data_IF_362803036887
#
_entry.id   IF_362803036887
#
_cell.length_a   1.000
_cell.length_b   1.000
_cell.length_c   1.000
_cell.angle_alpha   90.00
_cell.angle_beta   90.00
_cell.angle_gamma   90.00
#
_symmetry.space_group_name_H-M   'P 1'
#
loop_
_entity.id
_entity.type
_entity.pdbx_description
1 polymer ?
#
# COMPACT_ATOMS: atom_id res chain seq x y z
N UNK A 1 32.01 -15.18 -13.69
CA UNK A 1 32.28 -13.57 -14.10
C UNK A 1 31.53 -12.93 -13.10
N UNK A 2 30.08 -12.94 -13.73
CA UNK A 2 28.81 -12.41 -13.24
C UNK A 2 28.19 -12.62 -11.77
N UNK A 3 28.38 -13.46 -10.64
CA UNK A 3 28.10 -13.47 -9.75
C UNK A 3 28.92 -12.58 -8.65
N UNK A 4 30.06 -12.16 -9.02
CA UNK A 4 31.21 -11.55 -8.47
C UNK A 4 31.31 -10.48 -8.68
N UNK A 5 30.13 -9.61 -9.91
CA UNK A 5 30.39 -8.50 -9.78
C UNK A 5 28.90 -8.09 -9.57
N UNK A 6 28.02 -8.81 -9.20
CA UNK A 6 26.69 -8.74 -8.57
C UNK A 6 27.09 -8.35 -7.23
N UNK A 7 27.59 -9.42 -6.50
CA UNK A 7 28.17 -8.94 -5.16
C UNK A 7 28.59 -7.97 -5.03
N UNK A 8 29.53 -7.50 -5.56
CA UNK A 8 30.03 -6.01 -5.60
C UNK A 8 29.37 -4.89 -5.59
N UNK A 9 28.19 -5.07 -7.08
CA UNK A 9 27.45 -3.86 -6.86
C UNK A 9 26.56 -3.71 -5.98
N UNK A 10 26.15 -4.94 -5.04
CA UNK A 10 25.09 -4.76 -3.78
C UNK A 10 26.11 -4.24 -2.36
N UNK A 11 27.15 -4.80 -2.35
CA UNK A 11 28.03 -4.01 -1.26
C UNK A 11 28.28 -2.71 -1.64
N UNK A 12 28.79 -2.36 -2.71
CA UNK A 12 28.94 -0.76 -2.83
C UNK A 12 27.62 0.28 -2.76
N UNK A 13 26.81 -0.11 -3.22
CA UNK A 13 25.42 0.14 -3.07
C UNK A 13 24.69 -0.05 -1.66
N UNK A 14 24.95 -1.29 -0.77
CA UNK A 14 24.36 -1.43 0.81
C UNK A 14 26.12 -0.04 1.57
N UNK A 15 26.98 0.07 1.41
CA UNK A 15 27.50 0.78 1.59
C UNK A 15 27.30 2.55 1.19
N UNK A 16 27.04 2.46 0.40
CA UNK A 16 26.43 3.86 -0.03
C UNK A 16 25.09 4.75 0.48
N UNK A 17 24.49 3.34 1.16
CA UNK A 17 23.09 3.55 1.54
C UNK A 17 23.35 3.65 3.31
N UNK A 18 24.31 2.52 4.39
CA UNK A 18 25.18 2.93 5.32
C UNK A 18 25.30 4.32 5.60
N UNK A 19 26.26 4.84 5.04
CA UNK A 19 26.90 5.95 4.64
C UNK A 19 25.76 7.37 4.95
N UNK A 20 24.90 7.16 3.95
CA UNK A 20 23.76 8.22 3.38
C UNK A 20 23.08 8.19 5.04
N UNK A 21 22.66 7.05 5.58
CA UNK A 21 22.02 6.60 6.54
C UNK A 21 22.12 7.29 7.61
N UNK A 22 24.11 7.40 7.85
CA UNK A 22 24.46 7.93 9.01
C UNK A 22 24.92 9.47 9.00
N UNK A 23 24.98 9.47 7.83
CA UNK A 23 25.03 11.39 7.55
C UNK A 23 23.33 12.14 7.62
N UNK A 24 22.12 10.92 7.69
CA UNK A 24 21.12 11.52 8.58
C UNK A 24 20.17 11.49 9.73
N UNK A 25 21.39 10.94 10.55
CA UNK A 25 21.19 10.48 11.76
C UNK A 25 21.20 11.77 12.49
N UNK A 26 21.73 13.04 12.14
CA UNK A 26 21.28 14.41 12.67
C UNK A 26 20.45 15.40 12.44
N UNK A 27 19.41 14.57 11.61
CA UNK A 27 18.56 15.74 11.35
C UNK A 27 17.38 15.96 12.58
N UNK A 28 18.13 16.78 13.47
CA UNK A 28 17.36 17.16 14.45
C UNK A 28 15.88 18.19 14.49
N UNK A 29 15.98 18.57 13.27
CA UNK A 29 14.73 20.07 13.44
C UNK A 29 14.17 19.64 11.90
N UNK A 30 12.76 19.73 11.61
CA UNK A 30 12.21 20.46 10.19
C UNK A 30 10.64 19.73 9.78
N UNK A 31 10.10 20.27 8.58
CA UNK A 31 8.95 19.98 8.86
C UNK A 31 8.74 18.55 7.36
N UNK A 32 7.62 17.24 7.24
CA UNK A 32 7.95 16.76 6.53
C UNK A 32 6.13 16.63 6.60
N UNK A 33 6.08 16.62 4.78
CA UNK A 33 5.06 16.47 4.70
C UNK A 33 4.67 15.50 3.62
N UNK A 34 3.95 14.50 4.15
CA UNK A 34 3.65 12.90 4.00
C UNK A 34 2.21 12.72 3.05
N UNK A 35 1.80 12.10 2.07
CA UNK A 35 0.80 11.88 1.18
C UNK A 35 0.66 10.24 1.52
N UNK A 36 -0.28 9.68 2.25
CA UNK A 36 -0.51 8.49 2.10
C UNK A 36 -1.83 7.92 1.38
N UNK A 37 -1.65 6.76 1.04
CA UNK A 37 -3.32 6.45 0.38
C UNK A 37 -4.35 5.50 2.02
N UNK A 38 -5.35 5.82 1.68
CA UNK A 38 -5.86 5.42 2.77
C UNK A 38 -6.14 3.94 3.38
N UNK A 39 -5.39 3.20 2.57
CA UNK A 39 -4.83 1.70 2.94
C UNK A 39 -3.40 1.45 3.56
N UNK A 40 -2.71 2.95 3.47
CA UNK A 40 -1.50 2.81 4.24
C UNK A 40 -1.73 3.25 6.11
N UNK A 41 -2.83 3.86 6.02
CA UNK A 41 -3.47 4.16 7.40
C UNK A 41 -3.16 3.04 8.55
N UNK A 42 -3.41 1.42 8.20
CA UNK A 42 -3.22 0.55 8.41
C UNK A 42 -1.65 -0.26 9.20
N UNK A 43 -0.72 0.86 8.62
CA UNK A 43 0.57 0.56 9.50
C UNK A 43 1.40 1.50 9.11
N UNK A 44 1.02 2.79 8.27
CA UNK A 44 2.17 3.81 8.39
C UNK A 44 2.31 4.51 9.35
N UNK A 45 0.74 4.79 10.39
CA UNK A 45 1.49 5.88 11.71
C UNK A 45 2.26 4.72 12.67
N UNK A 46 2.13 3.30 12.45
CA UNK A 46 3.18 2.82 13.65
C UNK A 46 4.80 2.74 13.23
N UNK A 47 4.72 3.06 12.07
CA UNK A 47 6.20 3.46 11.42
C UNK A 47 6.84 4.62 11.53
N UNK A 48 5.58 5.92 11.22
CA UNK A 48 6.05 7.05 11.93
C UNK A 48 6.02 7.46 13.24
N UNK A 49 5.29 6.02 14.69
CA UNK A 49 5.81 6.75 15.64
C UNK A 49 7.48 6.00 16.01
N UNK A 50 8.02 5.04 15.58
CA UNK A 50 9.81 4.88 15.31
C UNK A 50 10.45 5.80 14.47
N UNK A 51 9.93 6.39 13.49
CA UNK A 51 10.87 7.63 13.00
C UNK A 51 10.86 8.96 13.76
N UNK A 52 9.81 9.13 14.45
CA UNK A 52 9.33 10.03 15.74
C UNK A 52 10.50 9.97 16.86
N UNK A 53 10.63 8.80 17.07
CA UNK A 53 11.44 8.20 18.17
C UNK A 53 12.98 8.41 18.05
N UNK A 54 13.53 8.51 16.52
CA UNK A 54 14.93 8.66 15.82
C UNK A 54 15.17 10.73 15.69
N UNK A 55 13.87 11.08 15.83
CA UNK A 55 13.63 12.49 15.13
C UNK A 55 13.14 13.17 15.81
N UNK A 56 13.02 13.12 16.98
CA UNK A 56 12.01 14.41 17.99
C UNK A 56 11.39 15.85 17.82
N UNK A 57 12.16 16.23 17.02
CA UNK A 57 11.79 17.57 16.66
C UNK A 57 11.61 17.81 15.16
N UNK A 58 11.05 16.61 14.58
CA UNK A 58 10.35 16.81 13.24
C UNK A 58 9.28 17.14 13.30
N UNK A 59 8.00 17.89 12.52
CA UNK A 59 6.89 17.91 12.26
C UNK A 59 6.38 17.58 11.64
N UNK A 60 5.87 16.14 11.69
CA UNK A 60 5.07 15.92 10.64
C UNK A 60 3.53 15.88 10.76
N UNK A 61 3.13 15.96 8.88
CA UNK A 61 1.62 16.12 8.59
C UNK A 61 1.14 15.07 7.63
N UNK A 62 0.26 14.87 7.61
CA UNK A 62 -0.09 13.57 7.11
C UNK A 62 -1.39 14.46 5.97
N UNK A 63 -1.39 13.89 5.03
CA UNK A 63 -2.49 14.10 3.88
C UNK A 63 -3.13 12.43 3.42
N UNK A 64 -4.21 12.45 3.89
CA UNK A 64 -4.89 10.97 3.16
C UNK A 64 -5.66 10.98 2.34
N UNK A 65 -5.71 10.40 1.26
CA UNK A 65 -6.62 10.11 0.07
C UNK A 65 -6.30 8.80 -0.31
N UNK A 66 -7.32 8.62 -2.14
CA UNK A 66 -6.85 8.29 -2.69
C UNK A 66 -5.85 8.55 -3.64
N UNK A 67 -5.99 7.35 -4.60
CA UNK A 67 -4.45 7.54 -5.24
C UNK A 67 -4.47 8.90 -6.59
N UNK A 68 -5.62 9.21 -6.88
CA UNK A 68 -5.93 10.22 -7.94
C UNK A 68 -5.56 11.97 -6.65
N UNK A 69 -5.65 11.86 -5.58
CA UNK A 69 -6.02 13.35 -4.77
C UNK A 69 -4.45 13.14 -4.32
N UNK A 70 -3.57 11.69 -4.42
CA UNK A 70 -2.08 12.19 -3.80
C UNK A 70 -1.33 12.65 -4.87
N UNK A 71 -1.79 11.92 -6.17
CA UNK A 71 -1.32 12.63 -7.67
C UNK A 71 -1.61 13.55 -7.59
N UNK A 72 -2.20 14.56 -7.50
CA UNK A 72 -3.07 15.94 -7.43
C UNK A 72 -2.17 16.62 -6.33
N UNK A 73 -1.72 16.12 -5.10
CA UNK A 73 -0.86 16.56 -4.19
C UNK A 73 0.37 16.63 -4.39
N UNK A 74 0.72 15.64 -5.32
CA UNK A 74 2.42 15.47 -5.71
C UNK A 74 2.77 16.45 -6.83
N UNK A 75 1.56 16.96 -7.74
CA UNK A 75 1.53 17.69 -8.73
C UNK A 75 1.94 19.04 -7.75
N UNK A 76 0.62 19.36 -6.75
CA UNK A 76 0.89 20.89 -6.55
C UNK A 76 1.97 21.09 -5.71
N UNK A 77 2.89 20.17 -5.57
CA UNK A 77 4.38 20.13 -4.53
C UNK A 77 3.71 20.05 -2.51
N UNK A 78 2.53 19.92 -2.46
CA UNK A 78 2.17 20.19 -1.81
C UNK A 78 2.25 18.89 -0.46
N UNK A 79 3.11 18.19 -1.17
CA UNK A 79 3.20 16.65 -0.44
C UNK A 79 4.67 16.50 -0.62
N UNK A 80 5.94 16.13 0.12
CA UNK A 80 6.90 15.99 0.18
C UNK A 80 6.96 14.44 -0.76
N UNK A 81 6.74 13.41 0.09
CA UNK A 81 6.95 12.16 -0.07
C UNK A 81 5.30 11.57 -0.10
N UNK A 82 4.68 10.47 -0.96
CA UNK A 82 3.97 9.72 -0.90
C UNK A 82 3.71 8.09 -0.49
N UNK A 83 3.05 7.87 0.17
CA UNK A 83 3.14 6.20 0.54
C UNK A 83 2.12 5.67 -0.36
N UNK A 84 1.92 4.63 -1.18
CA UNK A 84 1.08 4.35 -2.46
C UNK A 84 1.51 2.93 -3.20
N UNK A 85 0.19 2.14 -3.45
CA UNK A 85 1.05 0.52 -3.94
C UNK A 85 0.67 0.85 -5.88
N UNK A 86 0.38 2.60 -6.10
CA UNK A 86 0.76 2.19 -7.80
C UNK A 86 1.20 3.87 -8.17
N UNK A 87 2.06 4.14 -8.31
CA UNK A 87 2.75 5.22 -8.91
C UNK A 87 1.97 5.63 -9.79
N UNK A 88 2.48 7.30 -10.28
CA UNK A 88 1.40 7.97 -11.23
C UNK A 88 2.70 7.52 -12.37
N UNK A 89 2.07 6.80 -13.86
CA UNK A 89 3.11 7.46 -14.59
C UNK A 89 2.82 8.49 -15.53
N UNK A 90 1.60 9.65 -15.31
CA UNK A 90 1.23 10.77 -15.72
C UNK A 90 1.89 12.10 -15.14
N UNK A 91 2.80 11.30 -14.17
CA UNK A 91 4.04 12.34 -13.48
C UNK A 91 5.36 12.24 -13.60
N UNK A 92 6.02 13.07 -14.07
CA UNK A 92 7.60 12.64 -13.19
C UNK A 92 8.17 12.56 -11.71
N UNK A 93 8.14 11.09 -11.31
CA UNK A 93 8.46 10.59 -9.88
C UNK A 93 9.53 9.80 -10.01
N UNK A 94 10.18 9.80 -8.77
CA UNK A 94 10.81 8.65 -8.56
C UNK A 94 10.16 7.82 -7.71
N UNK A 95 10.12 6.78 -7.81
CA UNK A 95 9.16 5.30 -7.42
C UNK A 95 9.90 4.40 -6.88
N UNK A 96 10.38 4.29 -5.42
CA UNK A 96 10.78 3.17 -5.00
C UNK A 96 10.75 2.35 -4.41
N UNK A 97 10.24 0.87 -4.37
CA UNK A 97 9.43 -0.25 -3.68
C UNK A 97 10.07 -0.57 -2.41
N UNK A 98 9.51 -0.84 -1.26
CA UNK A 98 10.00 -0.88 0.12
C UNK A 98 9.74 -2.04 0.85
N UNK A 99 8.19 -2.44 -0.05
CA UNK A 99 7.51 -3.53 0.52
C UNK A 99 6.53 -4.40 -0.63
N UNK A 100 6.10 -5.57 -0.28
CA UNK A 100 4.97 -6.43 -0.92
C UNK A 100 3.59 -6.02 -0.35
N UNK A 101 3.05 -5.71 -1.51
CA UNK A 101 1.01 -5.18 -1.43
C UNK A 101 0.44 -6.05 -2.16
N UNK A 102 0.34 -7.45 -0.99
CA UNK A 102 -1.43 -8.11 -1.63
C UNK A 102 -2.57 -7.81 -1.68
N UNK A 103 -3.29 -7.98 -2.51
CA UNK A 103 -4.81 -7.51 -2.40
C UNK A 103 -5.44 -9.10 -2.62
N UNK A 104 -6.55 -8.96 -1.52
CA UNK A 104 -7.20 -10.38 -1.40
C UNK A 104 -8.70 -10.17 -2.21
N UNK A 105 -9.30 -11.20 -2.36
CA UNK A 105 -11.05 -11.05 -2.36
C UNK A 105 -11.66 -11.46 -0.98
N UNK A 106 -12.28 -11.36 -0.48
CA UNK A 106 -12.54 -11.28 0.93
C UNK A 106 -14.43 -11.27 0.60
N UNK A 107 -14.34 -12.20 1.93
CA UNK A 107 -16.51 -12.57 1.96
C UNK A 107 -16.46 -12.43 3.77
N UNK A 108 -18.13 -12.43 4.10
CA UNK A 108 -18.35 -12.79 5.32
C UNK A 108 -17.88 -13.91 5.79
N UNK A 109 -17.24 -14.78 7.17
CA UNK A 109 -17.25 -16.08 7.29
C UNK A 109 -17.98 -17.34 6.92
N UNK A 110 -19.27 -17.15 7.29
CA UNK A 110 -19.88 -18.05 6.54
C UNK A 110 -20.55 -18.27 5.35
N UNK A 111 -19.87 -17.59 4.44
CA UNK A 111 -20.78 -17.39 2.92
C UNK A 111 -19.91 -18.97 2.46
N UNK A 112 -20.41 -18.71 1.56
CA UNK A 112 -20.68 -20.73 0.66
C UNK A 112 -19.18 -20.71 -0.08
N UNK A 113 -18.89 -19.64 -0.52
CA UNK A 113 -17.32 -19.40 -1.24
C UNK A 113 -15.78 -19.92 -0.18
N UNK A 114 -16.34 -18.97 0.88
CA UNK A 114 -15.04 -19.94 1.93
C UNK A 114 -15.26 -21.32 2.21
N UNK A 115 -15.83 -21.79 2.15
CA UNK A 115 -15.71 -23.38 2.22
C UNK A 115 -15.60 -24.08 0.59
N UNK A 116 -15.27 -23.23 -0.97
CA UNK A 116 -15.88 -23.96 -1.15
C UNK A 116 -14.34 -24.47 -2.40
N UNK A 117 -13.30 -24.51 -1.54
CA UNK A 117 -11.79 -24.43 -2.08
C UNK A 117 -11.48 -23.11 -2.64
N UNK A 118 -10.25 -23.66 -3.88
CA UNK A 118 -10.22 -23.28 -4.68
C UNK A 118 -11.61 -22.30 -5.63
N UNK A 119 -11.64 -20.89 -5.36
CA UNK A 119 -12.82 -20.07 -6.61
C UNK A 119 -11.89 -20.02 -7.57
N UNK A 120 -13.17 -20.59 -8.62
CA UNK A 120 -13.19 -19.94 -9.98
C UNK A 120 -13.51 -18.32 -10.18
N UNK A 121 -12.69 -17.23 -10.75
CA UNK A 121 -12.81 -15.79 -11.06
C UNK A 121 -14.17 -15.87 -11.37
N UNK A 122 -14.86 -16.36 -12.59
CA UNK A 122 -16.47 -16.66 -13.09
C UNK A 122 -17.26 -16.58 -11.72
N UNK A 123 -16.94 -17.54 -10.72
CA UNK A 123 -17.90 -17.45 -9.67
C UNK A 123 -18.31 -15.66 -8.47
N UNK A 124 -16.87 -15.17 -8.66
CA UNK A 124 -16.86 -14.00 -8.37
C UNK A 124 -18.49 -12.95 -8.83
N UNK A 125 -18.55 -13.33 -10.31
CA UNK A 125 -19.72 -12.04 -10.94
C UNK A 125 -20.91 -12.49 -10.75
N UNK A 126 -21.27 -13.85 -10.01
CA UNK A 126 -22.51 -14.64 -9.61
C UNK A 126 -22.71 -13.50 -8.43
N UNK A 127 -22.09 -12.78 -7.43
CA UNK A 127 -22.15 -12.34 -6.16
C UNK A 127 -21.97 -10.90 -5.82
N UNK A 128 -23.06 -10.42 -5.15
CA UNK A 128 -22.89 -8.76 -4.42
C UNK A 128 -21.51 -8.54 -4.52
N UNK A 129 -21.12 -7.31 -5.51
CA UNK A 129 -19.71 -6.94 -5.42
C UNK A 129 -19.64 -6.19 -4.75
N UNK A 130 -18.91 -5.22 -3.57
CA UNK A 130 -18.47 -4.05 -2.95
C UNK A 130 -17.42 -3.29 -3.17
N UNK A 131 -17.94 -2.76 -4.03
CA UNK A 131 -16.67 -2.09 -5.03
C UNK A 131 -15.96 -0.28 -4.49
N UNK A 132 -14.72 -0.45 -4.56
CA UNK A 132 -13.78 1.13 -4.20
C UNK A 132 -14.47 2.05 -5.47
N UNK A 133 -14.10 3.25 -4.68
CA UNK A 133 -14.77 4.40 -5.69
C UNK A 133 -13.77 4.77 -6.65
N UNK A 134 -13.88 5.30 -7.18
CA UNK A 134 -13.08 5.53 -8.34
C UNK A 134 -11.99 6.09 -8.25
N UNK A 135 -10.51 6.35 -8.78
CA UNK A 135 -9.41 6.98 -8.62
C UNK A 135 -8.63 6.14 -7.37
N UNK A 136 -9.25 5.19 -6.72
CA UNK A 136 -8.75 4.44 -6.00
C UNK A 136 -7.89 2.85 -6.32
N UNK A 137 -6.86 3.17 -6.29
CA UNK A 137 -5.65 2.64 -6.55
C UNK A 137 -5.98 0.87 -6.38
N UNK A 138 -6.39 0.56 -5.44
CA UNK A 138 -7.20 -1.27 -4.71
C UNK A 138 -8.43 -1.19 -6.22
N UNK A 139 -9.47 -0.21 -6.55
CA UNK A 139 -10.35 -0.65 -7.59
C UNK A 139 -9.62 -0.82 -8.95
N UNK A 140 -8.44 -0.19 -9.39
CA UNK A 140 -7.50 -0.47 -10.76
C UNK A 140 -6.60 -1.38 -11.04
N UNK A 141 -6.79 -2.09 -9.30
CA UNK A 141 -5.77 -3.62 -9.32
C UNK A 141 -6.90 -4.47 -9.70
N UNK A 142 -7.97 -4.54 -8.93
CA UNK A 142 -8.88 -5.28 -9.73
C UNK A 142 -9.82 -5.35 -10.96
N UNK A 143 -9.84 -4.10 -11.28
CA UNK A 143 -10.25 -4.00 -12.69
C UNK A 143 -9.45 -4.61 -13.53
N UNK A 144 -8.53 -4.44 -13.64
CA UNK A 144 -7.14 -4.94 -14.37
C UNK A 144 -7.06 -6.54 -13.82
N UNK A 145 -7.56 -7.14 -12.74
CA UNK A 145 -7.34 -8.23 -12.84
C UNK A 145 -8.72 -9.28 -13.11
N UNK A 146 -9.70 -8.70 -13.36
CA UNK A 146 -10.96 -9.07 -14.05
C UNK A 146 -10.94 -9.17 -14.84
N UNK A 147 -10.06 -7.74 -15.43
CA UNK A 147 -10.36 -7.96 -17.58
C UNK A 147 -9.39 -8.66 -17.77
N UNK A 148 -8.15 -9.42 -17.56
CA UNK A 148 -7.42 -10.35 -17.29
C UNK A 148 -7.91 -12.03 -17.56
N UNK A 149 -9.24 -11.75 -16.98
CA UNK A 149 -9.38 -13.22 -16.47
C UNK A 149 -10.71 -13.00 -17.28
N UNK A 150 -11.25 -11.91 -18.24
CA UNK A 150 -12.79 -12.20 -18.88
C UNK A 150 -13.99 -12.57 -17.96
N UNK A 151 -13.46 -11.54 -16.83
CA UNK A 151 -14.84 -11.34 -15.13
C UNK A 151 -15.62 -10.09 -15.27
N UNK A 152 -17.28 -10.17 -15.60
CA UNK A 152 -17.41 -9.01 -14.82
C UNK A 152 -18.03 -9.43 -13.19
N UNK A 153 -17.80 -8.32 -12.69
CA UNK A 153 -18.87 -8.47 -10.94
C UNK A 153 -20.10 -7.69 -11.09
N UNK A 154 -20.99 -8.20 -10.64
CA UNK A 154 -22.10 -7.34 -10.04
C UNK A 154 -21.77 -6.47 -9.11
N UNK A 155 -21.71 -4.95 -9.55
CA UNK A 155 -21.19 -4.36 -8.18
C UNK A 155 -22.94 -3.52 -7.69
N UNK A 156 -22.98 -4.16 -6.49
CA UNK A 156 -24.22 -4.05 -5.90
C UNK A 156 -23.97 -2.40 -4.94
N UNK A 157 -22.35 -1.77 -4.92
CA UNK A 157 -22.42 -0.66 -3.74
C UNK A 157 -21.13 -0.27 -4.63
N UNK A 158 -20.90 1.40 -4.31
CA UNK A 158 -19.57 1.96 -4.68
C UNK A 158 -19.53 2.89 -3.23
N UNK A 159 -18.16 2.60 -2.57
CA UNK A 159 -17.71 3.02 -1.52
C UNK A 159 -16.51 3.64 -1.06
N UNK A 160 -16.19 5.08 -0.56
CA UNK A 160 -15.49 5.31 -0.98
C UNK A 160 -13.91 4.54 0.73
N UNK A 161 -14.53 4.38 1.76
CA UNK A 161 -13.95 4.04 2.69
C UNK A 161 -14.00 2.32 3.16
N UNK A 162 -12.75 2.36 2.97
CA UNK A 162 -12.15 1.13 3.21
C UNK A 162 -13.07 0.37 4.66
N UNK A 163 -13.13 1.25 5.78
CA UNK A 163 -13.67 0.78 7.21
C UNK A 163 -14.81 0.23 6.45
N UNK A 164 -15.79 1.57 5.76
CA UNK A 164 -17.21 0.92 5.50
C UNK A 164 -17.40 -0.32 4.62
N UNK A 165 -16.49 -0.44 3.80
CA UNK A 165 -16.85 -1.62 2.96
C UNK A 165 -16.37 -2.90 4.04
N UNK A 166 -15.18 -3.07 4.21
CA UNK A 166 -15.14 -3.94 6.31
C UNK A 166 -16.45 -4.45 6.62
N UNK A 167 -17.00 -3.56 7.43
CA UNK A 167 -18.44 -3.17 8.01
C UNK A 167 -19.86 -3.80 7.15
N UNK A 168 -19.53 -3.33 5.65
CA UNK A 168 -20.64 -3.80 4.82
C UNK A 168 -20.30 -5.69 4.74
N UNK A 169 -18.92 -5.99 4.64
CA UNK A 169 -18.35 -7.86 4.35
C UNK A 169 -19.28 -8.00 5.45
N UNK A 170 -18.60 -7.61 6.53
CA UNK A 170 -18.89 -8.02 7.91
C UNK A 170 -20.67 -8.12 8.16
N UNK A 171 -20.94 -7.43 7.52
CA UNK A 171 -22.62 -7.50 7.41
C UNK A 171 -23.50 -8.03 6.92
N UNK A 172 -22.77 -9.13 5.55
CA UNK A 172 -23.00 -9.98 4.36
C UNK A 172 -23.38 -9.40 3.75
N UNK A 173 -23.67 -7.89 2.97
CA UNK A 173 -23.92 -7.37 2.41
C UNK A 173 -23.10 -7.66 0.81
N UNK A 174 -21.85 -8.51 0.71
CA UNK A 174 -20.99 -9.06 -0.14
C UNK A 174 -20.14 -9.36 -0.06
N UNK A 175 -19.33 -10.04 -1.42
CA UNK A 175 -17.91 -9.70 -1.26
C UNK A 175 -16.96 -8.34 -1.79
N UNK A 176 -15.82 -8.58 -1.41
CA UNK A 176 -15.06 -7.34 -1.92
C UNK A 176 -13.44 -8.02 -2.20
N UNK A 177 -13.09 -6.95 -2.53
CA UNK A 177 -11.49 -6.68 -3.31
C UNK A 177 -10.68 -5.61 -2.17
N UNK A 178 -9.68 -6.08 -1.55
CA UNK A 178 -8.98 -5.18 -0.39
C UNK A 178 -7.52 -5.54 -0.36
N UNK A 179 -6.75 -4.52 -0.01
CA UNK A 179 -5.23 -4.89 0.32
C UNK A 179 -5.36 -5.46 1.83
N UNK A 180 -4.22 -6.73 1.94
CA UNK A 180 -4.13 -8.04 2.77
C UNK A 180 -4.34 -7.22 4.33
N UNK A 181 -3.01 -5.85 4.32
CA UNK A 181 -2.70 -4.86 5.10
C UNK A 181 -4.30 -4.39 5.80
N UNK A 182 -5.45 -4.23 5.04
CA UNK A 182 -6.08 -3.33 5.84
C UNK A 182 -7.12 -4.64 6.87
N UNK A 183 -7.14 -5.40 6.31
CA UNK A 183 -8.40 -6.37 6.90
C UNK A 183 -7.42 -7.60 8.13
N UNK A 184 -6.24 -7.32 8.48
CA UNK A 184 -5.05 -8.21 9.40
C UNK A 184 -6.00 -7.95 10.78
N UNK A 185 -6.31 -7.22 11.25
CA UNK A 185 -7.18 -7.34 12.52
C UNK A 185 -8.77 -8.36 12.62
N UNK A 186 -9.64 -7.80 11.05
CA UNK A 186 -10.45 -8.68 11.26
C UNK A 186 -10.79 -9.96 10.73
N UNK A 187 -9.38 -10.29 10.17
CA UNK A 187 -9.17 -11.74 9.56
C UNK A 187 -9.14 -12.54 11.19
N UNK A 188 -7.98 -12.26 11.68
CA UNK A 188 -7.50 -12.92 13.13
C UNK A 188 -8.15 -13.11 13.87
N UNK A 189 -9.48 -12.37 14.32
CA UNK A 189 -10.50 -12.24 14.80
C UNK A 189 -11.46 -13.14 14.09
N UNK A 190 -11.55 -13.70 12.91
CA UNK A 190 -12.93 -14.54 12.48
C UNK A 190 -13.57 -13.79 11.48
N UNK A 191 -13.52 -12.18 11.74
CA UNK A 191 -14.21 -11.79 11.14
C UNK A 191 -15.00 -11.52 9.71
N UNK A 192 -13.58 -11.42 9.33
CA UNK A 192 -13.60 -11.59 7.86
C UNK A 192 -13.13 -12.61 7.19
N UNK A 193 -13.39 -13.45 6.41
CA UNK A 193 -12.69 -14.63 5.56
C UNK A 193 -11.44 -13.80 4.15
N UNK A 194 -10.52 -14.18 4.05
CA UNK A 194 -9.99 -14.54 2.58
C UNK A 194 -10.11 -15.20 1.80
N UNK A 195 -10.63 -15.25 0.20
CA UNK A 195 -11.34 -15.96 -0.55
C UNK A 195 -10.19 -17.04 -1.15
N UNK A 196 -9.66 -18.32 -1.19
CA UNK A 196 -8.67 -18.83 -2.37
C UNK A 196 -9.01 -19.06 -3.32
N UNK A 197 -9.47 -18.04 -3.99
CA UNK A 197 -9.27 -17.34 -6.08
C UNK A 197 -8.05 -17.68 -6.63
N UNK A 198 -8.58 -18.17 -7.71
CA UNK A 198 -7.43 -18.36 -8.74
C UNK A 198 -6.85 -17.49 -9.18
N UNK A 199 -5.68 -16.75 -9.40
CA UNK A 199 -5.17 -16.31 -9.88
C UNK A 199 -4.76 -14.61 -8.53
N UNK A 200 -5.13 -14.79 -7.05
CA UNK A 200 -5.12 -14.20 -5.81
C UNK A 200 -3.72 -15.04 -4.77
N UNK A 201 -3.55 -13.99 -4.03
CA UNK A 201 -3.44 -13.11 -3.79
C UNK A 201 -2.85 -11.92 -5.02
N UNK A 202 -3.17 -10.91 -5.63
CA UNK A 202 -2.90 -10.28 -6.26
C UNK A 202 -1.37 -9.22 -5.79
N UNK A 203 -0.13 -9.50 -6.01
CA UNK A 203 0.67 -8.85 -5.48
C UNK A 203 1.36 -7.66 -5.93
N UNK A 204 1.48 -6.71 -5.36
CA UNK A 204 1.98 -5.15 -5.55
C UNK A 204 2.93 -5.23 -4.85
N UNK A 205 3.41 -3.76 -5.07
CA UNK A 205 4.48 -3.20 -3.96
C UNK A 205 4.03 -1.87 -3.43
N UNK A 206 4.02 -1.45 -2.38
CA UNK A 206 4.18 -0.35 -1.46
C UNK A 206 5.79 0.49 -1.81
N UNK A 207 5.35 1.78 -2.75
CA UNK A 207 6.37 2.71 -2.97
C UNK A 207 6.39 4.02 -2.15
N UNK A 208 7.63 4.25 -2.37
CA UNK A 208 7.96 5.93 -1.41
C UNK A 208 7.93 6.98 -2.94
N UNK A 209 7.32 7.64 -3.05
CA UNK A 209 6.97 8.30 -4.05
C UNK A 209 7.42 10.19 -3.93
N UNK A 210 8.38 10.36 -4.73
CA UNK A 210 8.04 11.85 -4.68
C UNK A 210 8.74 12.63 -6.25
N UNK A 211 8.22 13.80 -6.87
CA UNK A 211 8.15 14.14 -7.83
C UNK A 211 9.72 14.92 -7.87
N UNK A 212 10.53 14.79 -9.58
CA UNK A 212 12.10 14.89 -9.70
C UNK A 212 12.04 16.12 -9.69
N UNK A 213 11.02 16.77 -9.80
CA UNK A 213 10.81 18.85 -10.16
C UNK A 213 11.79 19.02 -8.82
N UNK A 214 11.30 18.38 -7.27
CA UNK A 214 11.61 18.86 -6.18
C UNK A 214 12.46 18.06 -5.62
N UNK A 215 13.64 18.87 -4.75
CA UNK A 215 14.75 18.30 -3.98
C UNK A 215 13.76 18.21 -2.81
N UNK A 216 14.35 16.63 -2.44
CA UNK A 216 13.84 16.72 -0.71
C UNK A 216 15.14 17.11 0.05
N UNK A 217 13.58 17.97 1.21
CA UNK A 217 14.53 18.17 2.18
C UNK A 217 15.51 17.28 3.03
N UNK A 218 16.67 17.41 3.78
CA UNK A 218 16.90 16.37 4.24
C UNK A 218 16.24 15.52 5.32
N UNK A 219 15.19 16.17 5.68
CA UNK A 219 14.12 15.51 6.64
C UNK A 219 13.59 14.46 6.00
N UNK A 220 12.72 14.89 4.62
CA UNK A 220 12.44 13.84 3.78
C UNK A 220 13.25 13.09 3.06
N UNK A 221 14.60 12.94 3.12
CA UNK A 221 15.43 12.30 2.42
C UNK A 221 15.60 11.02 3.95
N UNK A 222 15.51 11.36 5.14
CA UNK A 222 15.76 10.64 6.60
C UNK A 222 14.65 9.53 6.53
N UNK A 223 13.27 10.04 5.89
CA UNK A 223 12.44 9.20 5.65
C UNK A 223 12.22 8.21 5.33
N UNK A 224 12.42 8.56 3.55
CA UNK A 224 12.84 8.28 2.28
C UNK A 224 13.34 6.81 2.76
N UNK A 225 14.89 6.83 3.37
CA UNK A 225 15.38 5.68 3.27
C UNK A 225 15.10 5.01 5.10
N UNK A 226 14.87 5.73 6.17
CA UNK A 226 13.89 4.80 6.86
C UNK A 226 12.98 4.09 6.12
N UNK A 227 12.17 4.52 5.42
CA UNK A 227 10.89 3.59 4.71
C UNK A 227 11.89 2.69 3.83
N UNK A 228 12.30 2.72 3.06
CA UNK A 228 13.35 1.83 2.08
C UNK A 228 13.81 0.51 2.84
N UNK A 229 14.66 1.20 4.17
CA UNK A 229 15.37 0.12 4.97
C UNK A 229 14.63 -0.63 5.83
N UNK A 230 13.22 -0.29 6.34
CA UNK A 230 12.62 -1.08 7.54
C UNK A 230 11.01 -1.38 7.24
N UNK A 231 10.37 -0.69 6.20
CA UNK A 231 9.45 -0.92 5.68
C UNK A 231 9.19 -2.32 5.24
N UNK A 232 9.62 -3.26 4.87
CA UNK A 232 9.75 -5.00 4.20
C UNK A 232 9.28 -5.60 5.83
N UNK A 233 10.43 -5.38 6.46
CA UNK A 233 10.41 -6.29 7.60
C UNK A 233 9.53 -5.75 8.85
N UNK A 234 9.00 -4.53 8.68
CA UNK A 234 7.75 -3.92 9.56
C UNK A 234 6.75 -4.74 9.14
N UNK A 235 6.34 -4.47 8.03
CA UNK A 235 5.51 -5.14 7.25
C UNK A 235 5.20 -6.81 7.46
N UNK A 236 6.10 -7.80 6.96
CA UNK A 236 5.86 -8.75 7.30
C UNK A 236 6.26 -9.28 8.63
N UNK A 237 6.30 -8.27 9.62
CA UNK A 237 6.05 -8.80 11.33
C UNK A 237 4.53 -8.37 11.83
N UNK A 238 4.33 -7.63 11.31
CA UNK A 238 2.98 -7.65 11.20
C UNK A 238 1.77 -7.92 10.65
N UNK A 239 1.63 -8.65 9.75
CA UNK A 239 0.67 -9.17 8.40
C UNK A 239 1.32 -10.52 8.48
#
# INVERSE_FOLDING_TARGET
PSARLLLHVEGEKQVRAEDAAARLKGVELGQLVIGMVSTAKYFLPKLLARFREEHPGVEIRLAVGNREQLVALLHAGEVDIAIMGRPPKELATRAEPFAAHPHVFVAPPGHALVHAGTVLPGQLGEQPFLMRESGSGTRAVLEQCLEAQYVTVNTAMEMSSNETIKQAVMAGMGLSFLSLHTIGLEQRHGLIAVLDVRGAPVVRAWNCVHTLSKLLSPVAEAFRYFMLERGERFLAAEF
#
